data_IF_456414429306
#
_entry.id   IF_456414429306
#
_cell.length_a   1.000
_cell.length_b   1.000
_cell.length_c   1.000
_cell.angle_alpha   90.00
_cell.angle_beta   90.00
_cell.angle_gamma   90.00
#
_symmetry.space_group_name_H-M   'P 1'
#
loop_
_entity.id
_entity.type
_entity.pdbx_description
1 polymer ?
#
# COMPACT_ATOMS: atom_id res chain seq x y z
N UNK A 1 -4.26 -25.84 8.97
CA UNK A 1 -4.72 -25.01 8.17
C UNK A 1 -4.76 -24.00 8.81
N UNK A 2 -4.22 -23.08 10.65
CA UNK A 2 -4.22 -21.87 10.75
C UNK A 2 -3.56 -20.63 10.02
N UNK A 3 -2.15 -21.48 9.78
CA UNK A 3 -1.20 -20.47 9.16
C UNK A 3 -1.57 -19.91 7.60
N UNK A 4 -2.07 -20.75 7.07
CA UNK A 4 -2.15 -20.47 5.38
C UNK A 4 -3.68 -19.54 5.79
N UNK A 5 -4.47 -19.26 6.90
CA UNK A 5 -5.85 -18.57 6.78
C UNK A 5 -5.19 -17.09 7.51
N UNK A 6 -3.99 -17.19 8.43
CA UNK A 6 -3.73 -16.28 8.96
C UNK A 6 -2.62 -15.36 7.63
N UNK A 7 -2.11 -16.11 6.61
CA UNK A 7 -1.40 -15.74 5.57
C UNK A 7 -2.32 -14.84 4.73
N UNK A 8 -3.80 -15.63 4.28
CA UNK A 8 -4.34 -14.88 3.17
C UNK A 8 -5.14 -13.87 3.77
N UNK A 9 -5.67 -13.70 5.61
CA UNK A 9 -6.14 -12.13 6.12
C UNK A 9 -4.82 -11.29 5.81
N UNK A 10 -3.48 -11.61 6.11
CA UNK A 10 -2.57 -10.18 6.09
C UNK A 10 -2.37 -9.95 4.61
N UNK A 11 -2.24 -10.99 3.47
CA UNK A 11 -2.27 -10.77 2.39
C UNK A 11 -3.66 -9.75 1.71
N UNK A 12 -4.89 -10.17 2.07
CA UNK A 12 -5.69 -9.70 1.97
C UNK A 12 -6.18 -8.03 2.77
N UNK A 13 -5.24 -7.91 3.84
CA UNK A 13 -4.93 -6.57 4.41
C UNK A 13 -4.35 -5.69 3.73
N UNK A 14 -2.84 -6.19 3.13
CA UNK A 14 -2.20 -5.62 2.56
C UNK A 14 -2.22 -5.41 0.92
N UNK A 15 -3.27 -5.99 0.19
CA UNK A 15 -3.75 -5.51 -1.30
C UNK A 15 -5.01 -4.47 -0.41
N UNK A 16 -6.12 -4.24 0.78
CA UNK A 16 -6.57 -3.14 0.71
C UNK A 16 -6.08 -1.66 1.30
N UNK A 17 -4.89 -2.42 1.78
CA UNK A 17 -3.96 -0.75 2.26
C UNK A 17 -2.97 0.04 0.67
N UNK A 18 -2.50 -1.20 0.37
CA UNK A 18 -1.39 -1.27 -1.00
C UNK A 18 -2.67 -0.53 -1.89
N UNK A 19 -3.56 -0.53 -2.34
CA UNK A 19 -4.55 -0.02 -3.74
C UNK A 19 -4.41 1.73 -3.21
N UNK A 20 -4.37 2.35 -1.71
CA UNK A 20 -4.74 3.65 -1.55
C UNK A 20 -3.49 4.42 -2.31
N UNK A 21 -2.55 4.39 -2.08
CA UNK A 21 -1.50 5.02 -3.11
C UNK A 21 -1.88 4.76 -4.54
N UNK A 22 -1.97 3.48 -5.04
CA UNK A 22 -2.19 3.43 -6.76
C UNK A 22 -3.69 4.63 -6.90
N UNK A 23 -4.59 4.46 -5.80
CA UNK A 23 -5.89 5.49 -6.12
C UNK A 23 -5.70 6.41 -6.01
N UNK A 24 -4.66 7.21 -5.55
CA UNK A 24 -4.58 8.72 -5.49
C UNK A 24 -3.36 9.01 -6.87
N UNK A 25 -2.23 8.16 -6.77
CA UNK A 25 -1.89 8.31 -8.38
C UNK A 25 -2.91 7.94 -9.37
N UNK A 26 -4.09 7.50 -9.43
CA UNK A 26 -4.81 7.33 -10.95
C UNK A 26 -5.62 8.62 -10.85
N UNK A 27 -6.32 9.40 -9.45
CA UNK A 27 -7.21 10.25 -9.44
C UNK A 27 -5.95 11.64 -10.06
N UNK A 28 -4.76 11.46 -9.82
CA UNK A 28 -3.83 12.92 -10.14
C UNK A 28 -3.57 12.49 -11.53
N UNK A 29 -3.57 11.54 -12.18
CA UNK A 29 -3.03 11.15 -13.93
C UNK A 29 -4.70 11.35 -14.32
N UNK A 30 -6.35 11.00 -13.95
CA UNK A 30 -7.16 11.05 -14.71
C UNK A 30 -7.97 12.22 -14.68
N UNK A 31 -7.03 13.13 -13.52
CA UNK A 31 -7.85 14.83 -13.34
C UNK A 31 -7.06 15.47 -14.40
N UNK A 32 -7.68 17.01 -14.97
CA UNK A 32 -7.39 17.65 -15.70
C UNK A 32 -6.20 18.32 -15.37
N UNK A 33 -5.16 18.77 -15.80
CA UNK A 33 -3.60 19.35 -14.97
C UNK A 33 -3.86 20.70 -14.53
N UNK A 34 -4.49 20.57 -13.29
CA UNK A 34 -5.22 21.05 -11.99
C UNK A 34 -3.93 21.35 -11.05
N UNK A 35 -3.04 22.76 -11.26
CA UNK A 35 -1.98 23.07 -10.21
C UNK A 35 -2.31 22.42 -8.81
N UNK A 36 -3.27 22.35 -8.57
CA UNK A 36 -3.76 22.36 -6.98
C UNK A 36 -3.50 20.64 -6.58
N UNK A 37 -4.10 19.83 -7.53
CA UNK A 37 -3.55 18.79 -7.69
C UNK A 37 -2.51 18.12 -7.26
N UNK A 38 -1.07 18.62 -7.40
CA UNK A 38 0.04 18.24 -7.42
C UNK A 38 0.46 17.66 -5.97
N UNK A 39 -0.27 17.84 -5.02
CA UNK A 39 -0.21 17.06 -3.91
C UNK A 39 -0.72 15.82 -3.80
N UNK A 40 -1.83 15.30 -4.36
CA UNK A 40 -2.09 14.08 -4.48
C UNK A 40 -1.42 13.28 -4.99
N UNK A 41 -0.55 13.80 -5.93
CA UNK A 41 0.82 12.79 -6.37
C UNK A 41 1.73 12.60 -5.45
N UNK A 42 2.15 13.91 -4.73
CA UNK A 42 3.38 13.53 -3.84
C UNK A 42 2.77 12.62 -2.57
N UNK A 43 1.64 13.14 -2.22
CA UNK A 43 0.83 12.19 -1.21
C UNK A 43 0.75 10.43 -1.48
N UNK A 44 -0.10 10.36 -2.90
CA UNK A 44 -0.04 9.07 -3.41
C UNK A 44 1.53 8.28 -3.28
N UNK A 45 2.63 8.66 -3.52
CA UNK A 45 3.82 8.40 -3.45
C UNK A 45 4.07 7.79 -2.56
N UNK A 46 4.38 8.82 -1.41
CA UNK A 46 4.07 8.65 0.03
C UNK A 46 3.38 7.80 0.95
N UNK A 47 2.58 7.41 0.70
CA UNK A 47 1.45 6.42 0.98
C UNK A 47 1.95 5.18 0.04
N UNK A 48 1.81 4.81 -0.68
CA UNK A 48 2.66 3.81 -1.89
C UNK A 48 3.77 3.05 -1.26
N UNK A 49 5.07 4.32 -0.87
CA UNK A 49 6.18 4.09 -0.38
C UNK A 49 6.07 3.45 1.08
N UNK A 50 5.16 4.13 1.97
CA UNK A 50 5.16 3.48 3.44
C UNK A 50 3.92 2.12 2.95
N UNK A 51 3.24 1.83 2.20
CA UNK A 51 2.79 0.79 2.78
C UNK A 51 3.47 -0.44 1.99
N UNK A 52 4.66 -0.28 1.01
CA UNK A 52 5.96 -1.00 0.58
C UNK A 52 6.65 -0.96 1.43
N UNK A 53 7.19 -0.63 2.76
CA UNK A 53 8.24 -0.66 3.63
C UNK A 53 7.35 -1.66 4.68
N UNK A 54 6.29 -0.97 4.71
CA UNK A 54 5.26 -1.95 6.14
C UNK A 54 5.40 -3.13 5.55
N UNK A 55 4.64 -3.19 4.43
CA UNK A 55 4.99 -4.98 3.53
C UNK A 55 6.07 -5.75 4.00
N UNK A 56 7.18 -5.13 3.48
CA UNK A 56 8.70 -6.07 3.72
C UNK A 56 8.68 -6.01 5.46
N UNK A 57 8.58 -4.69 6.11
CA UNK A 57 8.82 -5.12 7.82
C UNK A 57 8.03 -6.36 8.01
N UNK A 58 6.62 -6.52 8.08
CA UNK A 58 5.47 -7.14 8.35
C UNK A 58 5.93 -8.97 7.74
N UNK A 59 6.43 -8.91 6.54
CA UNK A 59 6.88 -10.31 5.88
C UNK A 59 8.39 -10.60 6.30
N UNK A 60 9.18 -9.70 6.97
CA UNK A 60 10.54 -10.16 7.67
C UNK A 60 10.32 -10.49 9.36
N UNK A 61 9.47 -9.67 10.03
CA UNK A 61 8.57 -9.69 11.42
C UNK A 61 8.26 -11.78 11.68
N UNK A 62 7.77 -11.72 10.19
CA UNK A 62 6.98 -13.02 10.42
C UNK A 62 7.48 -14.24 10.20
N UNK A 63 8.41 -14.09 9.50
CA UNK A 63 9.41 -15.12 8.85
C UNK A 63 10.59 -15.27 10.22
N UNK A 64 10.73 -14.69 11.32
CA UNK A 64 11.48 -14.72 12.22
C UNK A 64 11.03 -15.61 13.76
N UNK A 65 10.08 -16.65 13.26
CA UNK A 65 9.62 -17.67 14.34
C UNK A 65 10.53 -18.55 14.55
N UNK A 66 11.27 -19.04 15.87
CA UNK A 66 12.44 -20.49 16.00
C UNK A 66 11.46 -21.29 15.74
#
# INVERSE_FOLDING_TARGET
MSTFKRYLGFQLMMFVFGIVGPIFLIMFFATQPDPAMKWAYWAGLFITYFDIVIALALTKSTGNTP
#
